data_IF_655463896854
#
_entry.id   IF_655463896854
#
_cell.length_a   1.000
_cell.length_b   1.000
_cell.length_c   1.000
_cell.angle_alpha   90.00
_cell.angle_beta   90.00
_cell.angle_gamma   90.00
#
_symmetry.space_group_name_H-M   'P 1'
#
loop_
_entity.id
_entity.type
_entity.pdbx_description
1 polymer ?
#
# COMPACT_ATOMS: atom_id res chain seq x y z
N UNK A 1 -25.06 -16.86 23.30
CA UNK A 1 -25.28 -15.72 22.33
C UNK A 1 -24.08 -14.98 22.08
N UNK A 2 -23.06 -15.73 20.61
CA UNK A 2 -21.92 -14.77 20.77
C UNK A 2 -22.25 -13.44 20.23
N UNK A 3 -21.21 -12.35 20.93
CA UNK A 3 -21.22 -10.96 20.81
C UNK A 3 -20.74 -11.07 18.94
N UNK A 4 -21.43 -10.91 17.66
CA UNK A 4 -21.25 -10.22 16.82
C UNK A 4 -20.43 -9.22 17.29
N UNK A 5 -19.22 -8.95 17.61
CA UNK A 5 -18.63 -7.40 16.95
C UNK A 5 -18.66 -7.09 15.95
N UNK A 6 -19.78 -6.36 15.36
CA UNK A 6 -20.08 -5.69 14.01
C UNK A 6 -18.67 -5.05 14.11
N UNK A 7 -18.23 -5.44 12.91
CA UNK A 7 -17.07 -4.75 12.34
C UNK A 7 -17.40 -3.30 11.94
N UNK A 8 -16.86 -2.30 12.69
CA UNK A 8 -16.79 -0.92 12.80
C UNK A 8 -16.33 -0.27 11.03
N UNK A 9 -16.90 -1.39 10.15
CA UNK A 9 -16.67 -0.29 9.01
C UNK A 9 -17.75 0.26 8.69
N UNK A 10 -17.68 1.22 7.90
CA UNK A 10 -18.03 2.66 7.55
C UNK A 10 -18.87 2.16 6.23
N UNK A 11 -20.27 2.67 7.01
CA UNK A 11 -21.66 2.60 6.05
C UNK A 11 -22.03 2.73 4.78
N UNK A 12 -21.99 1.45 4.50
CA UNK A 12 -21.88 1.66 2.77
C UNK A 12 -22.70 1.87 2.16
N UNK A 13 -24.22 1.81 2.84
CA UNK A 13 -25.30 2.38 1.86
C UNK A 13 -26.14 3.44 2.92
N UNK A 14 -26.93 4.19 2.21
CA UNK A 14 -28.06 4.85 2.22
C UNK A 14 -29.26 4.65 2.00
N UNK A 15 -30.33 5.05 2.78
CA UNK A 15 -31.83 4.88 1.83
C UNK A 15 -32.68 6.52 1.99
N UNK A 16 -33.27 6.63 0.73
CA UNK A 16 -33.88 8.33 0.80
C UNK A 16 -35.21 8.25 1.91
N UNK A 17 -35.00 9.72 2.28
CA UNK A 17 -35.81 9.82 3.27
C UNK A 17 -37.11 10.65 2.46
N UNK A 18 -38.32 9.82 3.18
CA UNK A 18 -39.26 10.04 2.07
C UNK A 18 -40.11 11.00 2.95
N UNK A 19 -39.94 11.39 4.40
CA UNK A 19 -40.44 12.92 5.08
C UNK A 19 -39.81 13.68 4.75
N UNK A 20 -38.62 13.93 4.00
CA UNK A 20 -37.29 15.13 3.49
C UNK A 20 -38.44 16.26 2.64
N UNK A 21 -38.62 17.42 3.93
CA UNK A 21 -39.49 18.83 3.25
C UNK A 21 -38.51 19.49 2.09
N UNK A 22 -37.39 19.39 1.64
CA UNK A 22 -36.29 20.08 1.43
C UNK A 22 -35.53 20.86 2.68
N UNK A 23 -34.62 21.15 1.81
CA UNK A 23 -33.38 22.08 2.60
C UNK A 23 -33.90 23.39 2.20
N UNK A 24 -33.76 24.28 3.08
CA UNK A 24 -34.08 26.24 2.97
C UNK A 24 -32.66 26.67 2.23
N UNK A 25 -32.67 27.73 1.85
CA UNK A 25 -31.18 28.83 1.09
C UNK A 25 -30.50 29.16 2.32
N UNK A 26 -31.13 29.21 3.66
CA UNK A 26 -30.03 29.72 4.38
C UNK A 26 -29.26 28.12 4.56
N UNK A 27 -29.89 27.13 5.20
CA UNK A 27 -29.59 26.01 5.21
C UNK A 27 -27.96 25.54 4.55
N UNK A 28 -28.72 26.07 3.01
CA UNK A 28 -27.87 25.10 1.49
C UNK A 28 -26.38 26.38 1.46
N UNK A 29 -26.53 27.90 2.38
CA UNK A 29 -25.68 28.63 1.57
C UNK A 29 -24.69 29.12 3.43
N UNK A 30 -24.91 28.34 4.02
CA UNK A 30 -24.24 28.17 5.71
C UNK A 30 -22.61 27.82 5.18
N UNK A 31 -22.07 28.75 6.33
CA UNK A 31 -20.84 28.92 6.16
C UNK A 31 -19.92 27.35 5.84
N UNK A 32 -20.02 26.69 7.17
CA UNK A 32 -19.98 25.05 7.37
C UNK A 32 -19.92 24.14 5.93
N UNK A 33 -20.96 24.66 5.40
CA UNK A 33 -21.86 24.03 3.99
C UNK A 33 -22.31 22.66 4.69
N UNK A 34 -22.60 22.33 5.51
CA UNK A 34 -23.29 21.44 6.45
C UNK A 34 -24.62 20.73 5.83
N UNK A 35 -25.29 21.29 4.83
CA UNK A 35 -26.51 21.20 4.07
C UNK A 35 -26.19 20.27 2.94
N UNK A 36 -24.90 20.14 2.97
CA UNK A 36 -24.40 19.18 1.86
C UNK A 36 -23.42 18.38 2.08
N UNK A 37 -23.92 16.86 1.73
CA UNK A 37 -23.54 15.47 1.94
C UNK A 37 -22.67 14.80 0.95
N UNK A 38 -21.74 14.16 0.68
CA UNK A 38 -21.10 13.37 0.17
C UNK A 38 -22.10 11.87 -0.19
N UNK A 39 -22.76 11.69 -1.42
CA UNK A 39 -23.64 9.95 -1.47
C UNK A 39 -22.64 9.33 -1.95
N UNK A 40 -21.48 9.51 -2.61
CA UNK A 40 -20.62 8.46 -2.79
C UNK A 40 -19.52 8.34 -1.65
N UNK A 41 -18.95 6.70 -1.32
CA UNK A 41 -18.12 6.39 -0.79
C UNK A 41 -16.39 7.05 -1.26
N UNK A 42 -15.56 7.50 -0.07
CA UNK A 42 -14.51 7.50 -0.23
C UNK A 42 -13.65 6.77 -0.95
N UNK A 43 -12.72 7.09 -2.00
CA UNK A 43 -12.03 6.70 -2.97
C UNK A 43 -10.43 6.67 -1.66
N UNK A 44 -9.96 5.59 -1.53
CA UNK A 44 -8.69 5.59 -0.98
C UNK A 44 -7.33 5.73 -1.48
N UNK A 45 -6.54 6.05 -1.09
CA UNK A 45 -5.11 5.83 -1.52
C UNK A 45 -4.77 4.72 -2.19
N UNK A 46 -5.12 3.63 -2.38
CA UNK A 46 -5.03 2.17 -3.25
C UNK A 46 -6.01 2.42 -4.08
N UNK A 47 -7.10 3.39 -4.69
CA UNK A 47 -7.81 3.19 -5.40
C UNK A 47 -9.21 2.38 -5.92
N UNK A 48 -9.15 1.93 -3.89
CA UNK A 48 -10.33 1.43 -4.08
C UNK A 48 -11.75 2.02 -2.78
N UNK A 49 -12.63 1.77 -2.68
CA UNK A 49 -13.69 2.47 -1.62
C UNK A 49 -13.62 1.32 -0.36
N UNK A 50 -12.80 0.12 -0.28
CA UNK A 50 -12.73 -0.64 0.91
C UNK A 50 -11.23 -0.81 0.99
N UNK A 51 -10.78 -0.99 2.35
CA UNK A 51 -9.35 -0.93 2.70
C UNK A 51 -9.25 -3.12 1.97
N UNK A 52 -7.82 -2.99 1.51
CA UNK A 52 -7.37 -3.93 0.85
C UNK A 52 -6.10 -4.28 1.72
N UNK A 53 -6.15 -5.45 2.96
CA UNK A 53 -5.16 -5.65 3.27
C UNK A 53 -4.19 -6.78 2.17
N UNK A 54 -2.88 -6.66 1.81
CA UNK A 54 -1.89 -7.10 0.99
C UNK A 54 -1.71 -8.08 1.72
N UNK A 55 -1.15 -8.50 3.35
CA UNK A 55 -0.97 -9.29 4.10
C UNK A 55 -2.13 -10.58 4.17
N UNK A 56 -3.06 -10.35 4.09
CA UNK A 56 -4.48 -11.38 4.20
C UNK A 56 -4.43 -12.74 3.24
N UNK A 57 -3.91 -12.02 1.69
CA UNK A 57 -3.83 -12.84 1.05
C UNK A 57 -1.56 -14.09 1.54
N UNK A 58 -1.03 -13.44 1.68
CA UNK A 58 0.21 -14.43 2.39
C UNK A 58 0.05 -15.38 3.31
N UNK A 59 -1.09 -14.58 4.22
CA UNK A 59 -1.06 -15.99 4.94
C UNK A 59 -2.25 -17.13 4.56
N UNK A 60 -2.35 -16.95 3.47
CA UNK A 60 -3.34 -18.16 2.77
C UNK A 60 -2.60 -19.02 1.43
N UNK A 61 -1.35 -18.39 1.17
CA UNK A 61 -0.41 -19.10 0.17
C UNK A 61 1.06 -20.03 1.26
N UNK A 62 0.95 -20.04 2.81
CA UNK A 62 2.71 -20.59 2.78
C UNK A 62 2.28 -21.33 4.17
N UNK A 63 2.44 -22.69 4.23
CA UNK A 63 3.23 -23.57 4.79
C UNK A 63 4.72 -23.21 3.86
N UNK A 64 5.52 -23.21 4.72
CA UNK A 64 7.37 -23.11 4.60
C UNK A 64 8.15 -21.91 3.68
N UNK A 65 8.13 -21.13 4.75
CA UNK A 65 9.73 -20.58 4.22
C UNK A 65 9.90 -19.24 5.16
N UNK A 66 11.48 -19.45 5.51
CA UNK A 66 12.19 -18.45 6.47
C UNK A 66 12.53 -16.98 6.19
N UNK A 67 12.41 -16.65 4.53
CA UNK A 67 12.47 -15.59 3.97
C UNK A 67 11.25 -14.64 3.87
N UNK A 68 10.40 -15.08 4.50
CA UNK A 68 9.04 -14.51 4.90
C UNK A 68 8.58 -13.99 5.82
N UNK A 69 9.37 -13.95 7.18
CA UNK A 69 9.44 -13.49 8.39
C UNK A 69 9.14 -12.02 8.16
N UNK A 70 10.21 -11.99 7.04
CA UNK A 70 10.36 -9.97 7.14
C UNK A 70 9.67 -9.71 5.81
N UNK A 71 9.03 -10.33 5.06
CA UNK A 71 8.26 -9.65 4.71
C UNK A 71 6.76 -9.97 5.17
N UNK A 72 6.39 -10.62 5.95
CA UNK A 72 4.95 -10.63 6.75
C UNK A 72 5.54 -9.43 7.54
N UNK A 73 6.77 -9.30 8.47
CA UNK A 73 6.77 -8.01 9.84
C UNK A 73 6.88 -6.84 8.64
N UNK A 74 7.38 -6.61 7.66
CA UNK A 74 6.92 -5.21 6.78
C UNK A 74 5.51 -5.21 6.35
N UNK A 75 4.43 -6.22 6.42
CA UNK A 75 3.34 -5.99 5.72
C UNK A 75 2.09 -5.87 7.05
N UNK A 76 2.56 -6.56 8.32
CA UNK A 76 1.67 -6.26 9.21
C UNK A 76 1.74 -4.96 9.84
N UNK A 77 2.80 -4.50 9.40
CA UNK A 77 3.01 -2.97 9.87
C UNK A 77 2.24 -1.93 9.23
N UNK A 78 1.36 -2.41 8.25
CA UNK A 78 0.60 -1.33 7.08
C UNK A 78 -0.66 -0.98 7.80
N UNK A 79 -0.73 0.45 8.78
CA UNK A 79 -2.29 0.73 9.55
C UNK A 79 -3.55 0.93 8.22
N UNK A 80 -4.38 0.41 8.27
CA UNK A 80 -5.07 -0.46 7.64
C UNK A 80 -6.35 1.58 7.23
N UNK A 81 -5.95 1.84 6.09
CA UNK A 81 -6.08 3.13 5.48
C UNK A 81 -7.71 3.25 5.71
N UNK A 82 -8.30 4.47 6.58
CA UNK A 82 -9.93 4.83 6.48
C UNK A 82 -10.14 5.92 6.24
N UNK A 83 -11.38 6.26 5.35
CA UNK A 83 -11.61 7.43 4.94
C UNK A 83 -12.95 7.64 6.17
N UNK A 84 -12.99 9.01 5.48
CA UNK A 84 -14.47 9.52 5.96
C UNK A 84 -16.09 8.94 5.96
N UNK A 85 -16.98 8.37 6.76
CA UNK A 85 -17.94 8.09 6.92
C UNK A 85 -18.67 8.44 5.30
N UNK A 86 -19.45 7.70 5.34
CA UNK A 86 -20.90 7.83 4.33
C UNK A 86 -21.49 8.91 4.69
N UNK A 87 -21.72 10.30 3.94
CA UNK A 87 -22.77 11.16 4.38
C UNK A 87 -21.72 12.33 5.06
N UNK A 88 -20.59 12.04 4.93
CA UNK A 88 -20.05 13.06 5.55
C UNK A 88 -20.34 14.67 4.94
N UNK A 89 -20.08 15.45 5.45
CA UNK A 89 -20.77 17.11 5.20
C UNK A 89 -19.50 17.31 4.50
N UNK A 90 -19.52 17.91 3.37
CA UNK A 90 -18.88 18.51 2.01
C UNK A 90 -17.45 19.84 3.17
N UNK A 91 -18.49 20.46 4.15
CA UNK A 91 -17.31 21.13 4.88
C UNK A 91 -16.02 20.91 5.53
N UNK A 92 -16.28 19.38 6.17
CA UNK A 92 -14.97 19.07 6.60
C UNK A 92 -14.30 18.32 5.66
N UNK A 93 -14.42 18.97 4.36
CA UNK A 93 -13.16 18.28 3.36
C UNK A 93 -12.12 18.98 3.21
N UNK A 94 -10.73 18.70 3.05
CA UNK A 94 -9.47 19.21 2.90
C UNK A 94 -9.43 20.19 2.16
N UNK A 95 -9.04 21.66 3.07
CA UNK A 95 -8.63 22.56 2.49
C UNK A 95 -7.65 22.39 0.66
N UNK A 96 -7.74 23.55 -0.33
CA UNK A 96 -6.81 23.57 -1.11
C UNK A 96 -6.36 24.60 -1.02
N UNK A 97 -4.86 24.57 -0.03
CA UNK A 97 -3.86 25.53 0.52
C UNK A 97 -4.49 26.50 1.52
N UNK A 98 -5.11 27.29 1.34
CA UNK A 98 -6.02 28.58 1.95
C UNK A 98 -7.56 28.16 1.40
N UNK A 99 -7.86 27.83 0.41
CA UNK A 99 -9.43 27.89 0.63
C UNK A 99 -10.25 26.76 0.54
N UNK A 100 -11.15 27.05 1.07
CA UNK A 100 -12.64 25.60 1.22
C UNK A 100 -12.22 24.77 -0.23
N UNK A 101 -12.75 23.84 -0.25
CA UNK A 101 -12.55 22.48 -1.39
C UNK A 101 -13.83 23.53 -2.08
N UNK A 102 -14.59 23.50 -1.47
CA UNK A 102 -16.29 24.27 -1.83
C UNK A 102 -16.65 25.64 -1.39
N UNK A 103 -17.49 25.59 -3.02
CA UNK A 103 -17.91 27.51 -2.51
C UNK A 103 -19.36 27.33 -3.24
N UNK A 104 -20.56 27.68 -1.74
CA UNK A 104 -21.97 28.30 -1.97
C UNK A 104 -21.89 29.03 -2.22
N UNK A 105 -23.24 29.31 -2.72
CA UNK A 105 -23.21 31.02 -4.07
C UNK A 105 -24.90 30.56 -4.19
N UNK A 106 -25.80 31.69 -4.14
CA UNK A 106 -26.89 32.03 -4.88
C UNK A 106 -27.33 32.43 -6.47
N UNK A 107 -28.29 31.83 -6.69
CA UNK A 107 -28.07 32.41 -8.21
C UNK A 107 -29.19 33.91 -8.59
N UNK A 108 -29.69 34.47 -7.23
CA UNK A 108 -30.15 35.72 -7.93
C UNK A 108 -30.39 36.22 -6.18
N UNK A 109 -30.22 37.52 -6.26
CA UNK A 109 -30.03 38.09 -4.53
C UNK A 109 -30.93 39.16 -5.05
N UNK A 110 -31.64 39.50 -6.36
CA UNK A 110 -32.73 40.28 -6.48
C UNK A 110 -34.20 39.66 -6.03
N UNK A 111 -33.96 38.48 -6.07
CA UNK A 111 -35.65 37.77 -6.06
C UNK A 111 -35.39 36.16 -5.21
N UNK A 112 -34.91 36.52 -4.37
CA UNK A 112 -34.22 35.40 -3.52
C UNK A 112 -35.85 34.37 -3.40
N UNK A 113 -36.87 34.40 -3.28
CA UNK A 113 -37.70 33.50 -2.80
C UNK A 113 -37.83 32.48 -4.48
N UNK A 114 -37.37 32.76 -5.08
CA UNK A 114 -37.28 31.88 -6.69
C UNK A 114 -35.83 31.76 -6.74
N UNK A 115 -34.77 31.96 -5.94
CA UNK A 115 -33.19 31.61 -6.41
C UNK A 115 -33.14 30.09 -5.78
N UNK A 116 -32.31 29.24 -6.51
CA UNK A 116 -31.68 28.21 -5.96
C UNK A 116 -30.34 28.74 -5.37
N UNK A 117 -29.73 27.57 -4.51
CA UNK A 117 -28.68 27.53 -3.89
C UNK A 117 -27.40 26.67 -4.86
N UNK A 118 -26.28 26.81 -5.04
CA UNK A 118 -25.24 25.89 -5.64
C UNK A 118 -24.22 26.13 -4.88
N UNK A 119 -23.76 25.16 -5.08
CA UNK A 119 -21.97 24.71 -4.97
C UNK A 119 -21.43 24.26 -6.23
N UNK A 120 -20.50 24.88 -6.06
CA UNK A 120 -19.24 24.32 -6.86
C UNK A 120 -17.89 24.09 -6.55
N UNK A 121 -17.20 22.64 -6.36
CA UNK A 121 -16.18 22.54 -6.11
C UNK A 121 -14.68 23.08 -6.64
N UNK A 122 -13.81 23.72 -6.30
CA UNK A 122 -12.36 24.66 -6.45
C UNK A 122 -11.71 23.72 -6.47
N UNK A 123 -11.71 21.98 -5.78
CA UNK A 123 -10.93 21.23 -5.87
C UNK A 123 -10.85 20.50 -7.47
N UNK A 124 -12.11 20.37 -8.07
CA UNK A 124 -12.29 20.04 -9.46
C UNK A 124 -13.65 21.33 -10.59
N UNK A 125 -12.57 21.92 -11.21
CA UNK A 125 -13.17 23.13 -11.88
C UNK A 125 -14.14 22.63 -12.75
N UNK A 126 -15.29 22.70 -13.02
CA UNK A 126 -16.75 22.16 -13.66
C UNK A 126 -17.72 21.32 -13.11
N UNK A 127 -17.09 20.80 -11.37
CA UNK A 127 -18.12 20.55 -10.54
C UNK A 127 -18.93 21.58 -10.19
N UNK A 128 -20.27 20.90 -10.37
CA UNK A 128 -21.35 22.09 -9.54
C UNK A 128 -22.79 21.16 -9.20
N UNK A 129 -23.21 21.37 -8.12
CA UNK A 129 -24.57 20.93 -7.26
C UNK A 129 -25.53 21.88 -7.27
N UNK A 130 -26.36 22.02 -7.30
CA UNK A 130 -27.59 22.79 -7.28
C UNK A 130 -28.88 22.27 -6.43
N UNK A 131 -29.64 22.91 -5.74
CA UNK A 131 -30.83 22.28 -4.63
C UNK A 131 -31.74 23.51 -4.67
N UNK A 132 -33.31 23.23 -4.47
CA UNK A 132 -34.13 24.50 -4.58
C UNK A 132 -35.15 23.69 -3.84
N UNK A 133 -35.28 23.78 -2.02
CA UNK A 133 -36.60 22.53 -1.64
C UNK A 133 -36.26 21.17 -1.90
N UNK A 134 -36.56 20.52 -2.28
CA UNK A 134 -36.98 18.81 -2.55
C UNK A 134 -36.28 18.46 -3.86
N UNK A 135 -35.80 19.38 -4.75
CA UNK A 135 -35.01 19.08 -5.99
C UNK A 135 -33.68 19.40 -5.55
N UNK A 136 -33.09 18.88 -6.52
CA UNK A 136 -31.38 19.08 -5.94
C UNK A 136 -30.82 17.93 -7.32
N UNK A 137 -29.77 18.22 -7.97
CA UNK A 137 -28.82 17.26 -9.26
C UNK A 137 -27.33 18.05 -9.23
N UNK A 138 -26.75 17.10 -9.43
CA UNK A 138 -25.09 17.17 -9.05
C UNK A 138 -24.68 17.17 -11.04
N UNK A 139 -23.92 17.79 -11.68
CA UNK A 139 -23.03 18.14 -13.17
C UNK A 139 -21.86 18.64 -12.79
N UNK A 140 -21.43 17.92 -13.82
CA UNK A 140 -19.57 17.86 -14.00
C UNK A 140 -19.57 18.15 -15.47
N UNK A 141 -18.79 19.54 -15.67
CA UNK A 141 -19.01 19.84 -17.31
C UNK A 141 -17.46 20.65 -17.18
N UNK A 142 -16.20 19.87 -17.63
CA UNK A 142 -15.11 20.30 -17.80
C UNK A 142 -13.90 19.80 -18.38
N UNK A 143 -12.91 19.75 -18.01
CA UNK A 143 -11.54 19.22 -18.73
C UNK A 143 -11.09 17.78 -18.27
N UNK A 144 -12.13 17.94 -17.18
CA UNK A 144 -11.14 16.39 -16.01
C UNK A 144 -9.81 16.21 -15.55
N UNK A 145 -9.47 17.83 -15.50
CA UNK A 145 -8.56 17.48 -14.44
C UNK A 145 -8.66 18.50 -13.27
N UNK A 146 -8.27 17.80 -12.25
CA UNK A 146 -7.84 18.36 -11.00
C UNK A 146 -7.29 19.83 -11.18
N UNK A 147 -7.82 20.71 -9.89
CA UNK A 147 -6.87 21.87 -9.36
C UNK A 147 -5.77 21.44 -8.88
N UNK A 148 -4.32 21.93 -9.36
CA UNK A 148 -3.48 21.78 -9.03
C UNK A 148 -2.86 22.92 -8.84
N UNK A 149 -2.21 23.39 -7.61
CA UNK A 149 -1.43 24.63 -7.28
C UNK A 149 0.03 24.42 -7.89
N UNK A 150 0.56 23.88 -7.96
CA UNK A 150 2.23 23.47 -8.67
C UNK A 150 1.84 22.71 -10.14
N UNK A 151 2.16 23.33 -10.90
CA UNK A 151 2.78 22.88 -11.95
C UNK A 151 2.51 21.48 -12.16
N UNK A 152 2.54 20.69 -13.76
CA UNK A 152 2.67 19.53 -13.63
C UNK A 152 3.99 19.09 -13.85
N UNK A 153 4.59 18.64 -12.84
CA UNK A 153 6.19 17.90 -13.14
C UNK A 153 5.95 16.71 -13.71
N UNK A 154 6.56 15.96 -14.40
CA UNK A 154 6.57 15.10 -15.11
C UNK A 154 7.08 14.20 -14.57
N UNK A 155 6.70 12.35 -14.13
CA UNK A 155 7.28 11.68 -13.01
C UNK A 155 9.03 11.53 -13.46
N UNK A 156 10.05 11.15 -12.68
CA UNK A 156 11.23 10.99 -12.97
C UNK A 156 11.06 9.65 -13.57
N UNK A 157 12.32 9.10 -14.68
CA UNK A 157 12.71 7.98 -14.69
C UNK A 157 12.55 6.85 -13.48
N UNK A 158 12.42 5.58 -13.27
CA UNK A 158 12.79 5.08 -12.40
C UNK A 158 14.09 4.75 -11.89
N UNK A 159 14.44 4.53 -10.77
CA UNK A 159 16.06 4.23 -10.36
C UNK A 159 16.12 2.96 -11.17
N UNK A 160 17.79 2.92 -11.85
CA UNK A 160 18.32 1.71 -12.31
C UNK A 160 18.04 0.73 -11.22
N UNK A 161 18.19 -0.38 -11.22
CA UNK A 161 18.27 -1.81 -10.25
C UNK A 161 19.49 -1.73 -10.01
N UNK A 162 19.83 -2.16 -8.71
CA UNK A 162 20.88 -2.58 -8.01
C UNK A 162 21.71 -3.68 -8.53
N UNK A 163 23.07 -3.69 -9.27
CA UNK A 163 23.65 -4.68 -9.15
C UNK A 163 23.59 -5.50 -8.31
N UNK A 164 24.30 -6.77 -8.47
CA UNK A 164 24.07 -8.05 -7.88
C UNK A 164 25.37 -7.85 -6.54
N UNK A 165 25.40 -7.94 -5.51
CA UNK A 165 26.84 -7.39 -4.74
C UNK A 165 27.22 -8.56 -4.35
N UNK A 166 28.58 -8.48 -4.53
CA UNK A 166 29.95 -9.24 -4.27
C UNK A 166 29.72 -9.92 -3.37
N UNK A 167 29.33 -11.24 -3.69
CA UNK A 167 29.31 -12.13 -2.33
C UNK A 167 30.61 -12.84 -2.31
N UNK A 168 30.40 -14.47 -1.53
CA UNK A 168 31.83 -14.78 -1.73
C UNK A 168 31.60 -16.33 -2.57
N UNK A 169 30.61 -16.31 -3.23
CA UNK A 169 30.17 -17.22 -4.52
C UNK A 169 30.98 -16.43 -5.66
N UNK A 170 31.52 -15.29 -5.62
CA UNK A 170 32.22 -14.66 -7.00
C UNK A 170 33.85 -14.67 -6.30
N UNK A 171 33.86 -15.04 -5.25
CA UNK A 171 35.38 -14.49 -4.90
C UNK A 171 35.82 -15.96 -5.49
N UNK A 172 37.27 -15.80 -5.62
CA UNK A 172 38.53 -17.05 -5.63
C UNK A 172 38.51 -17.72 -4.29
N UNK A 173 38.56 -19.02 -4.30
CA UNK A 173 39.36 -19.15 -3.08
C UNK A 173 40.90 -18.78 -3.00
N UNK A 174 41.13 -18.23 -1.41
CA UNK A 174 42.41 -18.00 -1.42
C UNK A 174 43.20 -19.22 -1.25
N UNK A 175 44.51 -19.10 -1.59
CA UNK A 175 45.48 -19.98 -2.23
C UNK A 175 45.85 -20.87 -0.92
N UNK A 176 45.99 -21.88 -0.53
CA UNK A 176 46.75 -22.61 0.75
C UNK A 176 48.06 -22.09 1.48
N UNK A 177 47.86 -21.79 2.63
CA UNK A 177 49.59 -21.12 2.97
C UNK A 177 50.40 -21.90 2.83
N UNK A 178 51.79 -21.69 2.48
CA UNK A 178 52.94 -22.21 2.43
C UNK A 178 52.44 -23.82 3.80
N UNK A 179 52.83 -23.13 4.80
CA UNK A 179 52.70 -23.82 5.99
C UNK A 179 51.75 -24.84 5.83
N UNK A 180 50.50 -24.80 5.32
CA UNK A 180 49.60 -25.39 5.28
C UNK A 180 49.80 -26.64 3.67
N UNK A 181 50.35 -25.86 3.14
CA UNK A 181 50.81 -26.99 1.77
C UNK A 181 51.87 -27.60 2.46
N UNK A 182 53.17 -27.32 3.19
CA UNK A 182 54.05 -28.20 3.68
C UNK A 182 53.51 -29.33 4.69
N UNK A 183 52.46 -29.01 5.33
CA UNK A 183 51.92 -29.77 6.39
C UNK A 183 51.05 -31.28 5.66
N UNK A 184 50.23 -30.33 3.99
CA UNK A 184 50.09 -31.22 3.86
C UNK A 184 50.83 -32.75 3.11
N UNK A 185 51.79 -31.80 2.54
CA UNK A 185 52.98 -33.12 1.84
C UNK A 185 53.26 -33.93 3.05
N UNK A 186 53.70 -33.06 4.29
CA UNK A 186 54.33 -33.93 5.33
C UNK A 186 53.26 -35.06 5.55
N UNK A 187 52.31 -34.71 5.86
CA UNK A 187 50.46 -36.17 6.21
C UNK A 187 50.29 -36.89 4.62
N UNK A 188 50.97 -36.28 3.63
CA UNK A 188 51.27 -36.91 2.14
C UNK A 188 52.12 -38.25 2.25
N UNK A 189 53.80 -37.85 2.81
CA UNK A 189 55.04 -38.79 2.86
C UNK A 189 54.31 -39.38 4.13
N UNK A 190 53.94 -39.24 5.47
CA UNK A 190 53.76 -39.89 6.22
C UNK A 190 52.85 -40.82 5.47
N UNK A 191 51.80 -40.60 4.97
CA UNK A 191 50.55 -41.78 4.80
C UNK A 191 51.11 -43.18 3.72
N UNK A 192 52.24 -42.77 2.85
CA UNK A 192 52.82 -43.04 2.02
C UNK A 192 53.96 -44.14 2.56
N UNK A 193 54.91 -43.66 3.53
CA UNK A 193 55.31 -44.21 4.48
C UNK A 193 54.75 -45.58 5.05
N UNK A 194 53.54 -45.10 5.78
CA UNK A 194 52.84 -46.14 6.54
C UNK A 194 52.23 -47.15 5.80
N UNK A 195 51.78 -46.78 4.39
CA UNK A 195 50.76 -47.59 3.07
C UNK A 195 52.13 -48.73 2.59
N UNK A 196 53.58 -48.18 2.67
CA UNK A 196 54.53 -49.10 2.32
C UNK A 196 55.12 -49.91 3.51
N UNK A 197 54.59 -50.08 4.45
CA UNK A 197 54.98 -50.51 5.97
C UNK A 197 54.07 -51.50 6.19
N UNK A 198 52.23 -51.29 5.59
CA UNK A 198 51.25 -51.82 5.50
C UNK A 198 51.93 -53.01 4.06
N UNK A 199 52.28 -52.46 3.16
CA UNK A 199 52.12 -53.36 2.11
C UNK A 199 53.46 -54.23 2.53
N UNK A 200 54.49 -54.01 2.79
CA UNK A 200 55.41 -54.56 3.31
C UNK A 200 54.82 -55.58 4.65
N UNK A 201 54.08 -55.58 5.25
CA UNK A 201 53.67 -56.48 6.42
C UNK A 201 52.46 -57.55 5.61
N UNK A 202 52.36 -56.95 4.69
CA UNK A 202 50.75 -58.05 3.89
C UNK A 202 51.68 -58.81 3.11
N UNK A 203 53.29 -58.43 1.98
CA UNK A 203 53.84 -59.69 1.54
C UNK A 203 54.39 -60.34 2.77
N UNK A 204 54.67 -60.41 4.01
CA UNK A 204 55.39 -61.08 4.75
C UNK A 204 54.26 -61.89 5.37
N UNK A 205 53.18 -61.73 5.66
CA UNK A 205 52.20 -62.39 5.79
C UNK A 205 51.79 -63.54 4.73
N UNK A 206 52.18 -63.61 3.85
CA UNK A 206 51.40 -64.39 2.58
C UNK A 206 52.77 -65.76 2.44
N UNK A 207 54.07 -65.42 3.21
CA UNK A 207 55.20 -66.62 2.87
C UNK A 207 55.38 -67.85 3.62
N UNK A 208 53.69 -67.70 4.37
CA UNK A 208 54.01 -68.77 6.02
C UNK A 208 52.95 -69.71 5.81
N UNK A 209 52.60 -70.10 4.55
CA UNK A 209 51.69 -71.39 4.56
C UNK A 209 52.16 -72.33 3.13
N UNK A 210 53.25 -72.92 3.91
CA UNK A 210 53.52 -74.02 2.85
C UNK A 210 54.39 -74.84 3.71
N UNK A 211 54.14 -75.45 4.86
CA UNK A 211 54.67 -76.71 4.70
C UNK A 211 53.74 -77.65 6.25
#
# INVERSE_FOLDING_TARGET
>A
EEEETEDEGARESYQENEDFKGATLSELLDEELNGWVHHVQYILPQGRTKWWNPGENVDKEEEENEEEEEMKAETEEIEPEQGPPLLTPIGADAEIQTTKAWTARISSHLIPQYACAFVRSNLWPGSYAFARGAVWENIYVGFGHKYATSDYGPELPPLPANEYSDGPEIGEAEDPSPEEEAKARAAEEQAADEGEEEEAEEEIDNEDDDN
#
